data_IF_411971806239
#
_entry.id   IF_411971806239
#
_cell.length_a   1.000
_cell.length_b   1.000
_cell.length_c   1.000
_cell.angle_alpha   90.00
_cell.angle_beta   90.00
_cell.angle_gamma   90.00
#
_symmetry.space_group_name_H-M   'P 1'
#
loop_
_entity.id
_entity.type
_entity.pdbx_description
1 polymer ?
#
# COMPACT_ATOMS: atom_id res chain seq x y z
N UNK A 1 18.62 -12.30 -4.75
CA UNK A 1 18.66 -11.40 -3.92
C UNK A 1 17.57 -10.62 -3.81
N UNK A 2 16.71 -11.27 -2.60
CA UNK A 2 15.66 -10.47 -2.46
C UNK A 2 15.80 -9.28 -1.32
N UNK A 3 15.16 -8.46 -1.48
CA UNK A 3 14.74 -7.01 -0.71
C UNK A 3 13.73 -7.40 0.45
N UNK A 4 13.67 -6.78 1.29
CA UNK A 4 12.48 -7.13 2.22
C UNK A 4 12.03 -5.54 2.37
N UNK A 5 10.58 -5.04 2.05
CA UNK A 5 9.85 -4.11 1.98
C UNK A 5 8.54 -4.31 2.94
N UNK A 6 7.74 -3.47 3.47
CA UNK A 6 6.83 -3.77 3.88
C UNK A 6 5.72 -2.95 3.50
N UNK A 7 3.96 -3.23 3.14
CA UNK A 7 3.45 -2.55 2.46
C UNK A 7 1.83 -2.15 3.93
N UNK A 8 1.96 -1.22 4.35
CA UNK A 8 1.14 -0.92 5.25
C UNK A 8 -0.48 -0.82 4.08
N UNK A 9 -0.96 -1.37 4.73
CA UNK A 9 -2.63 -0.43 4.61
C UNK A 9 -3.29 -0.34 5.58
N UNK A 10 -3.96 0.84 5.45
CA UNK A 10 -4.01 1.84 6.79
C UNK A 10 -5.76 1.93 6.18
N UNK A 11 -6.17 1.17 7.54
CA UNK A 11 -7.87 2.27 7.47
C UNK A 11 -8.36 3.16 8.57
N UNK A 12 -8.26 3.84 8.49
CA UNK A 12 -8.33 4.96 9.10
C UNK A 12 -10.15 5.15 10.06
N UNK A 13 -10.77 4.85 8.85
CA UNK A 13 -12.44 4.50 9.68
C UNK A 13 -11.88 3.54 10.59
N UNK A 14 -11.74 2.44 10.81
CA UNK A 14 -11.22 1.03 11.33
C UNK A 14 -10.32 1.60 12.64
N UNK A 15 -9.50 2.24 12.53
CA UNK A 15 -7.92 2.56 13.27
C UNK A 15 -7.07 1.48 13.31
N UNK A 16 -7.11 0.63 11.84
CA UNK A 16 -6.53 -0.71 12.01
C UNK A 16 -5.30 -0.44 10.58
N UNK A 17 -4.61 -0.91 11.36
CA UNK A 17 -3.14 -1.15 10.17
C UNK A 17 -3.02 -2.66 9.97
N UNK A 18 -2.89 -3.09 8.30
CA UNK A 18 -2.27 -4.29 8.31
C UNK A 18 -1.11 -4.39 7.32
N UNK A 19 -0.16 -4.80 7.99
CA UNK A 19 1.49 -5.25 7.05
C UNK A 19 1.33 -6.12 6.45
N UNK A 20 1.99 -6.22 5.35
CA UNK A 20 2.29 -7.55 4.62
C UNK A 20 3.81 -7.23 4.23
N UNK A 21 4.40 -8.34 3.96
CA UNK A 21 5.78 -8.30 3.64
C UNK A 21 6.13 -8.30 2.20
N UNK A 22 6.92 -7.51 1.80
CA UNK A 22 7.02 -7.41 0.02
C UNK A 22 8.03 -7.63 -0.04
N UNK A 23 8.34 -8.69 -0.71
CA UNK A 23 9.98 -9.68 -1.01
C UNK A 23 10.02 -9.25 -2.37
N UNK A 24 10.96 -8.71 -3.18
CA UNK A 24 11.30 -8.05 -4.31
C UNK A 24 13.06 -8.36 -4.64
N UNK A 25 13.19 -8.03 -5.84
CA UNK A 25 14.53 -8.02 -6.13
C UNK A 25 15.02 -6.43 -5.87
N UNK A 26 14.31 -5.57 -6.47
CA UNK A 26 14.77 -4.15 -6.36
C UNK A 26 13.44 -3.33 -5.85
N UNK A 27 13.67 -1.83 -5.60
CA UNK A 27 12.64 -0.99 -5.37
C UNK A 27 11.35 -0.78 -6.28
N UNK A 28 11.64 -1.03 -8.04
CA UNK A 28 11.20 -1.25 -8.73
C UNK A 28 10.34 -2.16 -9.00
N UNK A 29 10.56 -3.01 -8.70
CA UNK A 29 9.44 -4.33 -8.24
C UNK A 29 8.70 -3.95 -6.97
N UNK A 30 9.16 -3.59 -6.29
CA UNK A 30 8.12 -2.93 -4.96
C UNK A 30 7.16 -1.66 -5.28
N UNK A 31 7.65 -1.13 -5.89
CA UNK A 31 6.54 -0.05 -6.55
C UNK A 31 5.40 -0.46 -7.89
N UNK A 32 6.06 -1.73 -8.27
CA UNK A 32 5.23 -2.31 -8.93
C UNK A 32 3.90 -2.81 -8.55
N UNK A 33 4.84 -3.71 -7.19
CA UNK A 33 4.00 -4.78 -6.41
C UNK A 33 2.87 -3.59 -6.04
N UNK A 34 3.20 -2.77 -5.11
CA UNK A 34 2.01 -1.72 -4.89
C UNK A 34 1.17 -1.16 -5.99
N UNK A 35 1.93 -0.64 -6.76
CA UNK A 35 0.94 -0.08 -7.82
C UNK A 35 -0.32 -1.44 -8.55
N UNK A 36 -0.17 -2.50 -8.21
CA UNK A 36 -0.96 -3.66 -8.82
C UNK A 36 -1.39 -3.97 -7.50
N UNK A 37 -1.44 -4.06 -6.04
CA UNK A 37 -1.84 -3.92 -4.60
C UNK A 37 -3.20 -2.18 -4.87
N UNK A 38 -2.65 -1.33 -5.30
CA UNK A 38 -3.43 -0.51 -4.91
C UNK A 38 -5.15 -0.76 -6.15
N UNK A 39 -4.46 -1.32 -7.61
CA UNK A 39 -5.39 -1.90 -8.85
C UNK A 39 -6.61 -2.33 -8.10
N UNK A 40 -5.79 -3.23 -7.38
CA UNK A 40 -6.68 -4.37 -7.17
C UNK A 40 -7.91 -3.75 -6.04
N UNK A 41 -7.20 -3.02 -5.32
CA UNK A 41 -8.50 -2.55 -4.58
C UNK A 41 -9.59 -1.46 -4.77
N UNK A 42 -9.31 -1.15 -6.27
CA UNK A 42 -10.10 -0.34 -7.13
C UNK A 42 -11.82 -0.88 -6.89
N UNK A 43 -11.56 -2.44 -7.32
CA UNK A 43 -12.22 -3.70 -7.83
C UNK A 43 -13.06 -3.78 -6.56
N UNK A 44 -12.72 -3.91 -5.40
CA UNK A 44 -13.18 -4.40 -4.13
C UNK A 44 -13.95 -3.07 -3.40
N UNK A 45 -14.69 -3.58 -3.33
CA UNK A 45 -15.82 -2.79 -2.33
C UNK A 45 -15.92 -2.41 -1.24
N UNK A 46 -15.44 -3.18 -0.41
CA UNK A 46 -16.40 -3.58 0.63
C UNK A 46 -15.30 -2.95 1.65
N UNK A 47 -14.03 -2.88 1.78
CA UNK A 47 -13.25 -2.15 2.79
C UNK A 47 -12.15 -2.03 2.60
N UNK A 48 -11.90 -0.52 1.73
CA UNK A 48 -10.92 -0.01 1.04
C UNK A 48 -10.41 0.64 2.32
N UNK A 49 -8.63 0.30 1.99
CA UNK A 49 -7.88 1.63 2.97
C UNK A 49 -7.98 2.33 2.78
N UNK A 50 -7.30 3.38 3.50
CA UNK A 50 -7.77 4.99 3.21
C UNK A 50 -6.26 5.65 2.37
N UNK A 51 -5.14 4.30 2.83
CA UNK A 51 -4.07 4.33 1.98
C UNK A 51 -2.92 3.43 2.34
N UNK A 52 -1.85 3.06 1.19
CA UNK A 52 -1.08 2.11 0.82
C UNK A 52 0.10 2.98 1.58
N UNK A 53 1.11 2.10 2.16
CA UNK A 53 2.67 2.91 2.58
C UNK A 53 3.73 2.15 2.20
N UNK A 54 4.60 2.34 1.38
CA UNK A 54 5.61 1.65 0.99
C UNK A 54 6.87 2.05 2.26
N UNK A 55 7.53 0.73 2.83
CA UNK A 55 8.55 1.05 4.12
C UNK A 55 9.24 0.11 3.35
N UNK A 56 10.59 0.45 3.84
CA UNK A 56 11.98 -0.20 4.23
C UNK A 56 12.41 0.25 5.96
N UNK A 57 12.66 -0.59 6.63
CA UNK A 57 13.01 -0.58 8.24
C UNK A 57 11.90 0.24 7.99
N UNK A 58 12.38 1.57 9.05
CA UNK A 58 12.17 2.63 9.40
C UNK A 58 11.26 3.74 9.01
N UNK A 59 11.76 3.62 7.26
CA UNK A 59 11.87 4.64 6.65
C UNK A 59 10.48 4.50 5.28
N UNK A 60 9.52 5.56 5.29
CA UNK A 60 8.73 5.64 4.17
C UNK A 60 8.80 5.67 3.27
N UNK A 61 9.13 5.26 2.07
CA UNK A 61 9.54 5.46 0.75
C UNK A 61 8.51 6.05 0.04
N UNK A 62 7.40 6.09 0.12
CA UNK A 62 6.02 6.26 -0.85
C UNK A 62 4.47 6.03 -0.52
N UNK A 63 3.77 6.67 -0.52
CA UNK A 63 2.30 6.54 -0.06
C UNK A 63 1.60 7.03 -1.39
N UNK A 64 0.18 5.46 -1.51
CA UNK A 64 -0.69 5.72 -2.01
C UNK A 64 -1.98 6.39 -1.79
N UNK A 65 -2.61 7.18 -2.22
CA UNK A 65 -4.01 7.58 -1.14
C UNK A 65 -4.99 7.12 -1.87
N UNK A 66 -6.04 6.69 -1.47
CA UNK A 66 -6.65 5.74 -2.17
C UNK A 66 -8.56 6.05 -2.30
N UNK A 67 -8.85 7.53 -1.19
CA UNK A 67 -9.99 8.47 -1.31
C UNK A 67 -10.12 8.79 -2.45
N UNK A 68 -11.21 8.63 -2.87
CA UNK A 68 -11.74 9.62 -4.05
C UNK A 68 -12.45 11.22 -3.35
N UNK A 69 -11.23 12.04 -3.91
CA UNK A 69 -12.53 13.28 -4.04
C UNK A 69 -13.17 13.51 -4.91
N UNK A 70 -14.20 12.88 -4.72
CA UNK A 70 -15.65 12.96 -5.24
C UNK A 70 -15.72 14.33 -5.59
N UNK A 71 -15.39 14.79 -5.87
CA UNK A 71 -16.04 15.98 -5.35
C UNK A 71 -16.90 16.91 -6.61
N UNK A 72 -16.65 16.45 -6.30
CA UNK A 72 -17.14 16.37 -7.38
C UNK A 72 -17.99 17.43 -7.03
#
# INVERSE_FOLDING_TARGET
MFERFLCDFIYHQDHRIEITEVLVTDLWEAFEWMDEAFLELHFESSSTPSLLRLRKDDEVLATWETHFDAVL
#
